data_IF_345689008008
#
_entry.id   IF_345689008008
#
_cell.length_a   1.000
_cell.length_b   1.000
_cell.length_c   1.000
_cell.angle_alpha   90.00
_cell.angle_beta   90.00
_cell.angle_gamma   90.00
#
_symmetry.space_group_name_H-M   'P 1'
#
loop_
_entity.id
_entity.type
_entity.pdbx_description
1 polymer ?
#
# COMPACT_ATOMS: atom_id res chain seq x y z
N UNK A 1 -11.81 10.13 8.08
CA UNK A 1 -10.72 9.58 7.41
C UNK A 1 -10.63 10.77 6.10
N UNK A 2 -8.95 11.80 5.77
CA UNK A 2 -8.59 11.99 4.77
C UNK A 2 -7.73 11.03 4.01
N UNK A 3 -8.11 10.88 2.80
CA UNK A 3 -7.36 9.89 1.71
C UNK A 3 -6.81 10.86 0.38
N UNK A 4 -5.81 11.00 0.75
CA UNK A 4 -5.12 11.04 -1.18
C UNK A 4 -5.11 10.00 -2.11
N UNK A 5 -5.62 9.98 -3.14
CA UNK A 5 -5.59 9.23 -4.59
C UNK A 5 -5.15 9.83 -5.72
N UNK A 6 -3.54 9.70 -5.71
CA UNK A 6 -2.60 9.59 -6.66
C UNK A 6 -2.93 9.12 -8.38
N UNK A 7 -3.20 9.72 -8.83
CA UNK A 7 -3.83 8.86 -10.43
C UNK A 7 -2.78 9.27 -12.04
N UNK A 8 -2.24 8.86 -12.68
CA UNK A 8 -1.76 9.15 -13.82
C UNK A 8 -2.54 8.75 -15.14
N UNK A 9 -3.74 8.06 -14.88
CA UNK A 9 -4.23 7.36 -15.81
C UNK A 9 -3.75 5.79 -16.17
N UNK A 10 -2.76 5.75 -15.95
CA UNK A 10 -2.26 4.29 -15.87
C UNK A 10 -3.36 3.01 -15.69
N UNK A 11 -3.11 1.90 -15.67
CA UNK A 11 -4.00 0.53 -15.32
C UNK A 11 -3.28 1.03 -13.85
N UNK A 12 -2.30 0.76 -13.56
CA UNK A 12 -2.35 0.66 -12.18
C UNK A 12 -2.83 1.29 -11.08
N UNK A 13 -2.82 2.80 -11.61
CA UNK A 13 -3.59 3.92 -11.34
C UNK A 13 -5.25 3.72 -11.06
N UNK A 14 -5.92 3.08 -12.41
CA UNK A 14 -6.89 2.67 -12.32
C UNK A 14 -7.50 1.51 -11.28
N UNK A 15 -6.37 0.56 -10.51
CA UNK A 15 -5.98 -0.20 -9.47
C UNK A 15 -6.79 0.24 -8.51
N UNK A 16 -5.27 1.42 -8.29
CA UNK A 16 -5.72 2.44 -6.97
C UNK A 16 -7.27 3.16 -6.76
N UNK A 17 -8.10 3.51 -7.65
CA UNK A 17 -9.27 3.95 -7.91
C UNK A 17 -10.16 2.51 -7.09
N UNK A 18 -9.99 1.02 -7.99
CA UNK A 18 -10.69 0.20 -7.66
C UNK A 18 -10.77 -0.31 -6.55
N UNK A 19 -9.38 -0.12 -5.69
CA UNK A 19 -8.67 -0.60 -4.31
C UNK A 19 -9.04 0.25 -3.82
N UNK A 20 -9.67 1.54 -3.60
CA UNK A 20 -9.95 2.43 -2.50
C UNK A 20 -11.65 2.31 -2.65
N UNK A 21 -12.33 1.63 -3.20
CA UNK A 21 -13.97 1.15 -3.66
C UNK A 21 -14.36 0.22 -3.26
N UNK A 22 -13.28 -0.76 -3.06
CA UNK A 22 -13.19 -2.30 -2.19
C UNK A 22 -12.95 -2.20 -0.65
N UNK A 23 -12.09 -1.21 -0.43
CA UNK A 23 -11.48 -0.88 0.66
C UNK A 23 -12.36 -0.78 1.93
N UNK A 24 -12.67 -0.99 2.88
CA UNK A 24 -13.36 -1.06 3.92
C UNK A 24 -12.83 0.45 4.51
N UNK A 25 -12.88 1.51 4.06
CA UNK A 25 -12.69 2.80 4.88
C UNK A 25 -14.14 3.44 5.45
N UNK A 26 -13.82 4.66 6.58
CA UNK A 26 -14.98 5.04 7.16
C UNK A 26 -15.70 5.69 6.11
N UNK A 27 -17.16 5.50 6.08
CA UNK A 27 -17.84 6.27 4.99
C UNK A 27 -17.92 7.42 5.28
N UNK A 28 -17.55 8.30 6.09
CA UNK A 28 -17.10 9.97 6.33
C UNK A 28 -16.22 10.52 5.74
N UNK A 29 -15.16 9.40 5.26
CA UNK A 29 -13.41 9.40 4.45
C UNK A 29 -14.40 10.63 3.19
N UNK A 30 -12.91 11.81 3.56
CA UNK A 30 -12.95 12.06 2.28
C UNK A 30 -12.00 11.89 1.57
N UNK A 31 -12.22 12.41 -0.03
CA UNK A 31 -11.07 11.89 -0.78
C UNK A 31 -10.45 12.80 -1.98
N UNK A 32 -9.02 13.23 -1.98
CA UNK A 32 -8.83 14.22 -2.58
C UNK A 32 -8.14 13.31 -3.66
N UNK A 33 -8.80 13.33 -5.35
CA UNK A 33 -7.93 12.93 -6.06
C UNK A 33 -6.36 14.12 -6.87
N UNK A 34 -5.68 13.23 -6.80
CA UNK A 34 -4.29 14.16 -7.13
C UNK A 34 -3.85 13.46 -8.66
N UNK A 35 -3.49 14.94 -9.77
CA UNK A 35 -2.98 14.39 -10.60
C UNK A 35 -1.96 15.32 -10.92
N UNK A 36 -0.44 14.70 -11.26
CA UNK A 36 0.85 15.58 -11.41
C UNK A 36 1.24 15.66 -12.64
N UNK A 37 1.31 16.05 -13.57
CA UNK A 37 2.18 16.92 -14.78
C UNK A 37 3.66 17.16 -14.40
N UNK A 38 4.12 16.08 -15.01
CA UNK A 38 5.60 16.14 -14.92
C UNK A 38 6.56 16.89 -15.31
N UNK A 39 6.91 17.96 -14.88
CA UNK A 39 7.53 19.03 -15.23
C UNK A 39 8.93 18.78 -16.29
N UNK A 40 9.16 17.80 -16.24
CA UNK A 40 10.32 16.94 -17.54
C UNK A 40 9.78 17.00 -18.76
N UNK A 41 8.13 16.91 -19.03
CA UNK A 41 7.95 17.05 -20.38
C UNK A 41 7.94 18.25 -20.86
N UNK A 42 8.01 19.23 -20.19
CA UNK A 42 7.98 20.69 -20.89
C UNK A 42 9.78 20.91 -20.66
N UNK A 43 10.68 20.88 -19.66
CA UNK A 43 11.63 21.22 -19.53
C UNK A 43 12.88 20.07 -19.98
N UNK A 44 13.23 20.42 -21.17
CA UNK A 44 14.51 19.55 -22.03
C UNK A 44 15.30 21.05 -22.14
N UNK A 45 16.39 20.44 -21.33
CA UNK A 45 17.81 21.47 -21.78
C UNK A 45 18.02 22.21 -23.20
N UNK A 46 17.62 21.24 -23.81
CA UNK A 46 17.85 21.39 -25.33
C UNK A 46 16.63 22.82 -25.54
N UNK A 47 16.05 23.36 -24.54
CA UNK A 47 14.57 24.47 -25.31
C UNK A 47 14.94 25.52 -24.29
N UNK A 48 16.02 25.81 -24.30
CA UNK A 48 16.77 27.49 -23.87
C UNK A 48 16.67 28.49 -24.80
N UNK A 49 16.73 28.06 -26.08
CA UNK A 49 17.16 29.44 -27.26
C UNK A 49 15.67 29.19 -28.19
N UNK A 50 14.59 28.81 -27.98
CA UNK A 50 13.29 28.46 -28.58
C UNK A 50 13.06 29.77 -29.41
N UNK A 51 13.22 30.11 -30.06
CA UNK A 51 12.20 31.02 -31.19
C UNK A 51 10.98 31.59 -30.95
N UNK A 52 10.22 32.12 -31.46
CA UNK A 52 8.55 32.98 -31.08
C UNK A 52 7.61 31.75 -31.36
N UNK A 53 7.63 31.28 -32.85
CA UNK A 53 7.06 30.08 -33.31
C UNK A 53 7.19 28.42 -32.36
N UNK A 54 8.57 28.52 -31.77
CA UNK A 54 8.66 26.95 -31.31
C UNK A 54 8.19 27.33 -29.38
N UNK A 55 8.07 28.46 -29.22
CA UNK A 55 7.47 28.89 -27.46
C UNK A 55 5.96 29.00 -28.01
N UNK A 56 5.49 29.48 -28.81
CA UNK A 56 3.66 29.30 -29.06
C UNK A 56 3.94 27.67 -28.83
N UNK A 57 3.93 27.15 -30.20
CA UNK A 57 3.96 25.39 -29.71
C UNK A 57 3.98 24.86 -28.79
N UNK A 58 5.12 25.19 -27.92
CA UNK A 58 4.89 24.62 -26.18
C UNK A 58 3.84 24.91 -25.49
N UNK A 59 3.92 26.43 -25.38
CA UNK A 59 2.29 26.74 -25.00
C UNK A 59 1.06 26.18 -25.26
N UNK A 60 0.74 25.85 -26.28
CA UNK A 60 -0.17 25.06 -27.01
C UNK A 60 -0.08 23.83 -26.47
N UNK A 61 1.21 23.05 -26.27
CA UNK A 61 1.75 21.54 -25.84
C UNK A 61 0.88 21.44 -24.25
N UNK A 62 1.20 22.55 -23.73
CA UNK A 62 1.30 22.21 -21.96
C UNK A 62 -0.44 23.05 -21.97
N UNK A 63 -1.05 23.26 -22.70
CA UNK A 63 -2.59 23.63 -22.60
C UNK A 63 -2.81 21.97 -23.12
N UNK A 64 -2.67 21.56 -24.38
CA UNK A 64 -3.30 20.16 -24.50
C UNK A 64 -3.14 19.57 -23.52
N UNK A 65 -1.67 19.22 -22.54
CA UNK A 65 -1.48 18.06 -21.47
C UNK A 65 -2.26 18.56 -20.66
N UNK A 66 -2.54 19.88 -19.87
CA UNK A 66 -3.64 20.47 -18.66
C UNK A 66 -5.10 20.08 -19.15
N UNK A 67 -5.37 19.84 -20.34
CA UNK A 67 -6.53 19.85 -20.53
C UNK A 67 -7.08 18.24 -20.89
N UNK A 68 -6.36 17.43 -21.11
CA UNK A 68 -5.98 16.23 -20.84
C UNK A 68 -5.92 15.63 -19.28
N UNK A 69 -5.31 16.04 -18.68
CA UNK A 69 -5.15 15.80 -16.98
C UNK A 69 -6.39 16.51 -16.40
N UNK A 70 -6.92 16.91 -16.77
CA UNK A 70 -8.26 17.62 -16.17
C UNK A 70 -9.18 16.45 -16.57
N UNK A 71 -9.40 16.26 -17.88
CA UNK A 71 -10.80 15.02 -18.28
C UNK A 71 -9.91 14.20 -17.48
N UNK A 72 -9.19 13.64 -17.42
CA UNK A 72 -8.75 12.34 -16.56
C UNK A 72 -9.15 12.28 -15.20
N UNK A 73 -8.86 13.58 -14.15
CA UNK A 73 -9.16 13.70 -13.12
C UNK A 73 -11.18 13.97 -13.08
N UNK A 74 -11.34 14.52 -13.75
CA UNK A 74 -12.94 14.45 -14.00
C UNK A 74 -13.60 13.24 -14.27
N UNK A 75 -13.41 12.37 -15.10
CA UNK A 75 -13.64 10.94 -15.34
C UNK A 75 -13.38 9.96 -14.18
N UNK A 76 -12.30 9.95 -13.00
CA UNK A 76 -12.25 9.47 -12.40
C UNK A 76 -12.65 9.81 -10.76
N UNK A 77 -13.11 11.23 -10.87
CA UNK A 77 -13.84 11.66 -9.74
C UNK A 77 -15.21 11.43 -10.35
N UNK A 78 -16.19 11.02 -11.55
CA UNK A 78 -16.58 10.96 -11.87
C UNK A 78 -17.50 9.26 -11.20
N UNK A 79 -16.29 8.39 -11.53
CA UNK A 79 -16.25 7.20 -10.63
C UNK A 79 -16.92 7.11 -9.32
N UNK A 80 -15.87 8.12 -8.47
CA UNK A 80 -16.18 7.89 -7.17
C UNK A 80 -16.78 8.36 -6.70
N UNK A 81 -17.44 9.74 -7.18
CA UNK A 81 -18.74 10.56 -6.76
C UNK A 81 -20.27 9.03 -6.73
N UNK A 82 -20.15 8.38 -8.34
CA UNK A 82 -21.33 7.73 -8.48
C UNK A 82 -20.86 6.45 -7.54
N UNK A 83 -20.33 6.01 -6.85
CA UNK A 83 -19.92 4.93 -6.00
C UNK A 83 -20.29 6.15 -4.37
N UNK A 84 -20.86 7.24 -4.23
CA UNK A 84 -21.32 7.98 -3.57
C UNK A 84 -19.98 8.38 -2.14
N UNK A 85 -18.95 8.60 -2.71
CA UNK A 85 -17.60 9.09 -2.07
C UNK A 85 -17.77 10.74 -2.41
N UNK A 86 -17.60 11.41 -1.05
CA UNK A 86 -16.86 12.60 -0.94
C UNK A 86 -15.84 12.72 -1.95
N UNK A 87 -15.63 13.96 -3.03
CA UNK A 87 -14.31 13.76 -3.41
C UNK A 87 -14.22 15.36 -3.85
N UNK A 88 -12.75 15.56 -3.99
CA UNK A 88 -12.19 16.78 -4.38
C UNK A 88 -11.30 16.17 -5.32
N UNK A 89 -10.48 17.19 -6.56
CA UNK A 89 -9.69 17.10 -7.26
C UNK A 89 -8.92 18.36 -7.53
N UNK A 90 -7.36 17.88 -7.47
CA UNK A 90 -6.23 18.81 -7.56
C UNK A 90 -5.40 18.12 -8.59
N UNK A 91 -5.40 19.09 -9.37
CA UNK A 91 -3.97 19.31 -10.82
C UNK A 91 -2.70 20.13 -10.45
N UNK A 92 -1.65 19.48 -10.19
CA UNK A 92 -0.45 19.98 -10.00
C UNK A 92 0.73 20.11 -11.00
N UNK A 93 1.64 20.57 -11.02
CA UNK A 93 2.58 20.80 -12.31
C UNK A 93 4.02 20.67 -11.37
N UNK A 94 4.57 19.78 -11.72
CA UNK A 94 6.38 19.28 -10.88
C UNK A 94 6.63 18.28 -11.00
N UNK A 95 7.51 17.22 -10.14
CA UNK A 95 7.71 16.04 -9.62
C UNK A 95 6.64 15.35 -8.98
N UNK A 96 6.07 14.55 -9.93
CA UNK A 96 5.21 13.12 -9.29
C UNK A 96 5.30 13.14 -7.61
N UNK A 97 6.44 12.51 -7.54
CA UNK A 97 6.48 11.81 -6.68
C UNK A 97 6.47 13.01 -5.11
N UNK A 98 7.36 13.92 -5.31
CA UNK A 98 7.58 15.10 -4.38
C UNK A 98 6.34 16.28 -4.43
N UNK A 99 5.84 16.16 -5.55
CA UNK A 99 3.99 17.06 -4.88
C UNK A 99 3.17 16.40 -4.34
N UNK A 100 3.10 14.67 -4.45
CA UNK A 100 2.55 13.56 -3.88
C UNK A 100 2.57 13.50 -2.46
N UNK A 101 3.46 13.86 -1.64
CA UNK A 101 4.23 14.28 -0.48
C UNK A 101 3.71 14.94 0.06
N UNK A 102 4.20 16.45 -0.41
CA UNK A 102 3.58 17.75 -0.38
C UNK A 102 2.47 18.35 -0.12
N UNK A 103 1.67 17.55 -1.12
CA UNK A 103 0.11 17.43 -1.12
C UNK A 103 -0.58 16.85 0.27
N UNK A 104 0.18 15.93 0.17
CA UNK A 104 -0.33 14.61 1.90
C UNK A 104 0.05 15.71 2.99
N UNK A 105 1.07 16.47 3.17
CA UNK A 105 1.73 16.72 4.27
C UNK A 105 1.00 18.54 4.54
N UNK A 106 0.40 19.19 2.98
CA UNK A 106 -0.35 20.29 3.22
C UNK A 106 -1.80 20.19 3.54
N UNK A 107 -2.58 19.14 3.80
CA UNK A 107 -3.79 18.83 3.67
C UNK A 107 -4.13 17.87 5.01
N UNK A 108 -3.23 17.48 5.50
CA UNK A 108 -3.11 16.53 6.59
C UNK A 108 -3.79 15.22 6.30
N UNK A 109 -3.26 14.35 5.32
CA UNK A 109 -3.61 13.31 4.94
C UNK A 109 -3.44 12.04 5.88
N UNK A 110 -4.13 11.24 5.91
CA UNK A 110 -4.37 10.00 6.85
C UNK A 110 -3.59 8.81 6.06
N UNK A 111 -3.88 8.72 5.03
CA UNK A 111 -3.51 7.45 4.01
C UNK A 111 -3.40 8.17 2.64
N UNK A 112 -2.32 7.96 1.85
CA UNK A 112 -2.23 8.24 0.41
C UNK A 112 -2.44 6.69 -0.33
N UNK A 113 -3.07 6.78 -1.52
CA UNK A 113 -2.92 5.64 -2.03
C UNK A 113 -2.75 6.22 -3.81
N UNK A 114 -1.76 5.01 -3.69
CA UNK A 114 -1.00 4.87 -5.09
C UNK A 114 -0.90 3.37 -6.08
N UNK A 115 -1.16 3.91 -7.45
CA UNK A 115 -0.71 2.35 -7.88
C UNK A 115 0.61 1.93 -7.77
N UNK A 116 1.10 0.69 -8.35
CA UNK A 116 2.21 0.07 -8.01
C UNK A 116 3.00 0.81 -8.93
N UNK A 117 2.59 0.89 -10.20
CA UNK A 117 3.56 1.41 -11.41
C UNK A 117 2.76 2.35 -12.23
N UNK A 118 3.30 3.13 -12.66
CA UNK A 118 2.97 4.40 -13.82
C UNK A 118 3.16 3.91 -14.82
N UNK A 119 3.05 5.07 -16.29
CA UNK A 119 2.86 4.57 -17.59
C UNK A 119 4.23 4.00 -17.96
N UNK A 120 5.29 4.21 -17.52
CA UNK A 120 6.53 3.32 -17.82
C UNK A 120 7.03 2.13 -17.50
N UNK A 121 5.81 1.41 -16.76
CA UNK A 121 6.31 0.07 -16.13
C UNK A 121 6.29 -1.13 -17.06
N UNK A 122 7.53 -1.23 -17.02
CA UNK A 122 7.19 -2.54 -18.03
C UNK A 122 7.80 -4.27 -16.58
N UNK A 123 7.81 -4.06 -15.63
CA UNK A 123 7.84 -5.32 -15.07
C UNK A 123 6.95 -5.41 -14.00
N UNK A 124 6.73 -6.45 -13.79
CA UNK A 124 4.87 -6.75 -13.01
C UNK A 124 5.18 -7.01 -11.66
N UNK A 125 6.94 -6.92 -11.29
CA UNK A 125 7.69 -7.14 -9.96
C UNK A 125 8.07 -6.63 -9.54
N UNK A 126 8.00 -5.25 -9.95
CA UNK A 126 8.88 -3.90 -9.35
C UNK A 126 8.34 -2.49 -8.97
N UNK A 127 8.33 -1.97 -8.13
CA UNK A 127 7.75 -1.21 -7.28
C UNK A 127 7.94 0.31 -8.29
N UNK A 128 7.36 1.01 -8.96
CA UNK A 128 7.45 2.09 -9.41
C UNK A 128 8.18 3.12 -8.55
N UNK A 129 9.06 3.92 -9.46
CA UNK A 129 9.54 5.26 -9.15
C UNK A 129 9.34 6.04 -7.85
N UNK A 130 7.90 6.55 -8.01
CA UNK A 130 6.86 7.37 -7.35
C UNK A 130 6.42 6.71 -6.73
N UNK A 131 6.19 5.56 -6.73
CA UNK A 131 5.27 4.94 -5.21
C UNK A 131 6.14 4.27 -4.37
N UNK A 132 7.53 4.08 -4.47
CA UNK A 132 8.93 3.50 -3.95
C UNK A 132 9.27 5.10 -3.11
N UNK A 133 9.05 6.16 -3.91
CA UNK A 133 9.05 7.70 -2.91
C UNK A 133 8.24 7.74 -2.09
N UNK A 134 7.63 7.77 -2.23
CA UNK A 134 5.95 8.29 -1.82
C UNK A 134 5.62 7.05 -0.52
N UNK A 135 6.18 6.30 -1.00
CA UNK A 135 6.22 5.14 0.77
C UNK A 135 7.05 5.46 1.51
N UNK A 136 8.34 5.89 0.90
CA UNK A 136 9.66 6.09 2.01
C UNK A 136 9.36 7.10 2.73
N UNK A 137 8.61 8.69 1.76
CA UNK A 137 8.78 9.87 2.25
C UNK A 137 7.46 10.66 2.92
N UNK A 138 6.37 9.49 2.67
CA UNK A 138 4.88 10.31 2.94
C UNK A 138 4.67 10.29 4.55
N UNK A 139 3.96 11.30 5.22
CA UNK A 139 4.23 11.84 6.34
C UNK A 139 3.03 10.72 6.80
N UNK A 140 2.17 10.07 5.98
CA UNK A 140 1.02 8.91 6.48
C UNK A 140 1.30 7.74 6.04
N UNK A 141 0.05 7.17 6.39
CA UNK A 141 -0.11 5.99 5.58
C UNK A 141 0.06 5.67 4.52
N UNK A 142 0.62 4.48 4.16
CA UNK A 142 0.44 4.56 2.36
C UNK A 142 -0.36 3.18 1.91
N UNK A 143 -1.03 3.18 0.74
CA UNK A 143 -1.44 1.96 0.53
C UNK A 143 -1.16 1.87 -1.20
N UNK A 144 -0.02 0.83 -1.30
CA UNK A 144 0.26 0.56 -2.85
C UNK A 144 -0.82 -0.16 -3.18
N UNK A 145 -1.71 0.07 -4.06
CA UNK A 145 -2.85 -0.56 -4.95
C UNK A 145 -2.01 -1.80 -5.85
N UNK A 146 -2.18 -2.94 -5.81
CA UNK A 146 -1.88 -4.00 -6.82
C UNK A 146 -3.11 -4.37 -7.57
N UNK A 147 -3.18 -4.90 -8.85
CA UNK A 147 -3.93 -5.29 -9.38
C UNK A 147 -4.78 -6.89 -8.83
N UNK A 148 -5.10 -7.30 -8.02
CA UNK A 148 -5.69 -8.58 -7.54
C UNK A 148 -4.81 -9.52 -8.84
N UNK A 149 -4.23 -10.12 -8.77
CA UNK A 149 -3.41 -11.03 -9.31
C UNK A 149 -4.58 -12.22 -9.45
N UNK A 150 -3.97 -12.29 -10.89
CA UNK A 150 -5.31 -13.51 -11.69
C UNK A 150 -5.05 -15.17 -10.49
N UNK A 151 -5.08 -14.76 -9.21
CA UNK A 151 -5.53 -15.87 -8.63
C UNK A 151 -6.96 -16.52 -9.15
N UNK A 152 -6.46 -17.88 -9.60
CA UNK A 152 -7.70 -19.14 -10.52
C UNK A 152 -8.65 -18.78 -9.18
N UNK A 153 -10.19 -18.33 -9.44
CA UNK A 153 -10.97 -19.07 -8.76
C UNK A 153 -11.18 -20.25 -8.26
N UNK A 154 -11.91 -20.66 -6.58
CA UNK A 154 -11.63 -21.88 -6.29
C UNK A 154 -12.28 -23.22 -7.15
N UNK A 155 -12.67 -22.41 -8.35
CA UNK A 155 -13.27 -23.68 -9.87
C UNK A 155 -11.05 -23.87 -10.55
N UNK A 156 -10.64 -22.82 -10.54
CA UNK A 156 -9.28 -22.98 -11.23
C UNK A 156 -9.23 -22.15 -12.71
N UNK A 157 -10.23 -21.37 -12.63
CA UNK A 157 -10.37 -20.42 -13.75
C UNK A 157 -10.17 -18.74 -13.36
N UNK A 158 -9.37 -18.52 -14.10
CA UNK A 158 -8.99 -16.83 -14.35
C UNK A 158 -9.82 -16.29 -14.68
N UNK A 159 -10.11 -14.89 -14.22
CA UNK A 159 -11.15 -14.39 -14.06
C UNK A 159 -10.50 -13.26 -15.67
N UNK A 160 -11.24 -13.38 -16.52
CA UNK A 160 -11.34 -12.45 -17.67
C UNK A 160 -11.67 -11.51 -17.96
N UNK A 161 -12.23 -10.71 -17.11
CA UNK A 161 -11.82 -9.67 -16.80
C UNK A 161 -12.72 -8.94 -15.35
N UNK A 162 -11.94 -7.79 -14.72
CA UNK A 162 -12.58 -6.94 -13.48
C UNK A 162 -14.20 -6.91 -13.45
N UNK A 163 -14.84 -7.01 -15.03
CA UNK A 163 -16.26 -6.92 -14.37
C UNK A 163 -17.17 -7.65 -13.98
N UNK A 164 -16.39 -8.53 -14.19
CA UNK A 164 -17.34 -10.23 -14.30
C UNK A 164 -17.03 -10.63 -12.44
N UNK A 165 -16.85 -9.90 -11.82
CA UNK A 165 -16.97 -10.39 -10.02
C UNK A 165 -17.86 -9.30 -9.67
N UNK A 166 -19.08 -9.99 -9.61
CA UNK A 166 -20.33 -9.25 -9.38
C UNK A 166 -20.58 -9.85 -7.76
N UNK A 167 -19.76 -10.40 -7.59
CA UNK A 167 -19.02 -10.98 -5.89
C UNK A 167 -18.27 -10.47 -5.49
N UNK A 168 -18.05 -9.61 -4.82
CA UNK A 168 -17.08 -8.72 -4.01
C UNK A 168 -16.58 -9.72 -3.23
N UNK A 169 -15.34 -10.38 -3.79
CA UNK A 169 -14.43 -10.95 -2.66
C UNK A 169 -14.28 -10.50 -1.32
N UNK A 170 -14.19 -11.40 -0.86
CA UNK A 170 -13.71 -11.37 1.10
C UNK A 170 -12.56 -11.09 0.72
N UNK A 171 -12.38 -9.62 1.79
CA UNK A 171 -11.01 -8.63 2.24
C UNK A 171 -10.52 -9.94 3.43
N UNK A 172 -9.51 -10.59 2.53
CA UNK A 172 -8.60 -11.49 3.27
C UNK A 172 -6.75 -10.72 3.41
N UNK A 173 -7.21 -10.13 4.90
CA UNK A 173 -5.78 -9.27 5.54
C UNK A 173 -4.92 -10.62 6.04
N UNK A 174 -3.50 -10.11 5.48
CA UNK A 174 -2.14 -10.89 6.27
C UNK A 174 -1.69 -9.58 7.05
N UNK A 175 -1.81 -9.64 8.04
CA UNK A 175 -1.46 -8.52 9.40
C UNK A 175 0.02 -8.95 9.93
N UNK A 176 1.38 -8.58 8.72
CA UNK A 176 2.43 -8.82 9.81
C UNK A 176 2.43 -7.62 10.88
N UNK A 177 2.54 -8.91 11.94
CA UNK A 177 3.17 -8.19 13.04
C UNK A 177 4.34 -8.33 14.43
N UNK A 178 5.36 -7.84 14.72
CA UNK A 178 6.29 -8.30 15.62
C UNK A 178 6.20 -7.32 17.24
N UNK A 179 5.62 -6.74 17.22
CA UNK A 179 5.45 -6.27 18.43
C UNK A 179 5.73 -4.57 18.86
N UNK A 180 6.46 -4.37 17.53
CA UNK A 180 6.79 -3.09 17.81
C UNK A 180 5.43 -2.05 17.73
N UNK A 181 6.19 -0.84 18.05
CA UNK A 181 4.93 0.43 18.14
C UNK A 181 4.48 0.49 16.62
N UNK A 182 4.92 0.64 15.68
CA UNK A 182 4.68 0.44 14.25
C UNK A 182 3.65 -0.50 13.74
N UNK A 183 3.98 -1.56 14.37
CA UNK A 183 2.96 -2.46 14.00
C UNK A 183 1.55 -3.05 15.15
N UNK A 184 1.74 -2.41 16.53
CA UNK A 184 0.21 -1.62 17.12
C UNK A 184 -0.33 -0.97 16.49
N UNK A 185 0.25 0.61 15.84
CA UNK A 185 -0.10 1.19 15.08
C UNK A 185 -1.33 0.49 14.17
N UNK A 186 -0.48 -0.64 13.44
CA UNK A 186 -0.69 -1.07 12.22
C UNK A 186 -1.95 -1.83 12.68
N UNK A 187 -2.55 -2.59 13.84
CA UNK A 187 -3.54 -3.20 14.47
C UNK A 187 -4.68 -2.01 14.88
N UNK A 188 -4.21 -1.12 15.41
CA UNK A 188 -5.44 0.05 15.75
C UNK A 188 -5.69 0.90 14.43
N UNK A 189 -5.69 0.56 13.37
CA UNK A 189 -5.68 0.98 11.53
C UNK A 189 -6.69 0.14 11.52
N UNK A 190 -6.41 -1.20 11.76
CA UNK A 190 -7.42 -2.00 11.65
C UNK A 190 -8.31 -2.70 12.06
N UNK A 191 -8.04 -2.04 13.44
CA UNK A 191 -9.62 -1.86 14.39
C UNK A 191 -10.31 -0.95 14.05
N UNK A 192 -9.82 0.30 13.51
CA UNK A 192 -10.71 1.74 13.14
C UNK A 192 -11.24 1.15 11.89
N UNK A 193 -11.47 0.25 10.77
CA UNK A 193 -11.87 0.04 9.92
C UNK A 193 -13.31 -0.52 10.30
N UNK A 194 -14.26 -0.17 9.04
CA UNK A 194 -15.67 -0.80 9.46
C UNK A 194 -15.33 -2.28 8.66
N UNK A 195 -14.57 -3.10 9.22
CA UNK A 195 -14.23 -4.80 8.85
C UNK A 195 -15.75 -5.26 9.03
N UNK A 196 -16.14 -5.74 7.78
CA UNK A 196 -17.51 -6.42 7.21
C UNK A 196 -17.40 -7.94 8.20
N UNK A 197 -18.24 -8.67 8.44
CA UNK A 197 -18.55 -10.26 8.61
C UNK A 197 -18.20 -11.23 7.65
N UNK A 198 -17.49 -10.77 6.47
CA UNK A 198 -16.74 -11.30 5.83
C UNK A 198 -15.40 -10.94 5.35
N UNK A 199 -14.84 -10.40 5.99
CA UNK A 199 -13.43 -10.38 6.15
C UNK A 199 -12.84 -11.08 7.26
N UNK A 200 -11.51 -11.81 6.44
CA UNK A 200 -10.89 -12.56 7.03
C UNK A 200 -9.74 -12.17 7.42
N UNK A 201 -8.95 -12.07 8.71
CA UNK A 201 -7.71 -11.48 9.48
C UNK A 201 -7.04 -12.42 9.74
N UNK A 202 -5.50 -12.81 9.12
CA UNK A 202 -4.86 -13.58 9.85
C UNK A 202 -3.29 -12.66 9.90
N UNK A 203 -2.98 -12.64 11.56
CA UNK A 203 -2.54 -11.91 11.94
C UNK A 203 -0.70 -12.74 12.37
N UNK A 204 0.26 -12.29 11.84
CA UNK A 204 1.16 -13.38 11.29
C UNK A 204 2.76 -13.05 12.14
N UNK A 205 2.77 -13.57 13.13
CA UNK A 205 4.41 -13.33 13.39
C UNK A 205 5.68 -14.25 13.12
N UNK A 206 6.54 -13.81 12.21
CA UNK A 206 7.61 -14.61 11.90
C UNK A 206 8.90 -14.07 13.03
N UNK A 207 9.45 -15.25 13.49
CA UNK A 207 10.53 -15.21 14.25
C UNK A 207 11.71 -15.73 13.48
N UNK A 208 12.19 -14.77 13.63
CA UNK A 208 13.86 -15.38 12.73
C UNK A 208 14.54 -16.59 13.08
N UNK A 209 15.12 -17.28 12.70
CA UNK A 209 15.42 -18.50 12.84
C UNK A 209 17.27 -18.33 12.78
N UNK A 210 17.63 -18.63 14.29
CA UNK A 210 18.98 -17.99 14.73
C UNK A 210 19.62 -19.46 14.46
N UNK A 211 20.21 -19.24 13.26
CA UNK A 211 21.38 -20.97 12.65
C UNK A 211 22.59 -20.52 13.66
N UNK A 212 22.81 -21.58 14.48
CA UNK A 212 23.79 -21.64 15.41
C UNK A 212 24.60 -22.96 14.85
N UNK A 213 25.98 -22.53 15.02
CA UNK A 213 26.99 -23.93 14.38
C UNK A 213 27.48 -24.36 15.50
N UNK A 214 27.45 -24.00 16.60
CA UNK A 214 28.06 -24.47 17.71
C UNK A 214 26.63 -25.07 18.87
N UNK A 215 26.80 -26.21 18.89
CA UNK A 215 25.42 -27.33 19.83
C UNK A 215 25.70 -25.98 21.17
N UNK A 216 27.13 -26.15 22.35
CA UNK A 216 26.41 -25.49 23.30
C UNK A 216 26.16 -24.05 23.45
N UNK A 217 26.33 -23.55 22.56
CA UNK A 217 25.62 -21.77 22.42
C UNK A 217 23.70 -22.37 22.05
N UNK A 218 23.78 -23.37 21.32
CA UNK A 218 22.83 -23.38 20.91
C UNK A 218 21.19 -23.92 22.07
N UNK A 219 22.32 -24.76 23.35
CA UNK A 219 21.83 -25.26 24.41
C UNK A 219 21.57 -23.92 25.08
N UNK A 220 22.59 -23.63 25.54
CA UNK A 220 22.55 -22.07 26.16
C UNK A 220 21.25 -20.81 25.72
N UNK A 221 20.96 -20.86 24.52
CA UNK A 221 20.17 -19.82 23.94
C UNK A 221 18.36 -20.49 24.06
N UNK A 222 18.43 -21.74 23.94
CA UNK A 222 17.36 -22.53 23.84
C UNK A 222 15.73 -21.93 24.77
N UNK A 223 16.32 -21.32 25.97
CA UNK A 223 15.60 -20.86 26.68
C UNK A 223 14.97 -19.48 26.41
N UNK A 224 16.13 -18.57 25.76
CA UNK A 224 15.83 -17.04 25.72
C UNK A 224 14.77 -17.49 24.46
N UNK A 225 15.28 -18.58 23.27
CA UNK A 225 13.82 -18.59 22.15
C UNK A 225 12.76 -19.45 22.78
N UNK A 226 12.92 -20.17 23.66
CA UNK A 226 11.65 -20.41 24.29
C UNK A 226 10.63 -19.27 24.50
N UNK A 227 11.33 -18.28 25.38
CA UNK A 227 10.38 -17.16 26.02
C UNK A 227 10.35 -16.34 25.16
N UNK A 228 10.91 -16.41 23.28
CA UNK A 228 11.02 -14.81 23.02
C UNK A 228 9.37 -15.76 22.03
N UNK A 229 9.07 -17.29 21.94
CA UNK A 229 8.13 -17.63 21.21
C UNK A 229 7.16 -17.97 21.85
N UNK A 230 6.96 -17.96 23.59
CA UNK A 230 6.09 -17.00 24.45
C UNK A 230 5.24 -16.07 24.29
N UNK A 231 6.50 -14.94 24.70
CA UNK A 231 5.92 -13.63 24.18
C UNK A 231 5.34 -13.20 23.14
N UNK A 232 5.71 -13.57 21.82
CA UNK A 232 4.93 -13.74 20.08
C UNK A 232 4.09 -14.30 20.72
N UNK A 233 3.53 -15.78 21.37
CA UNK A 233 2.48 -16.10 21.03
C UNK A 233 1.24 -15.38 21.97
N UNK A 234 1.93 -14.86 23.55
CA UNK A 234 0.95 -13.54 23.81
C UNK A 234 0.67 -12.81 23.66
N UNK A 235 1.30 -11.94 22.46
CA UNK A 235 0.86 -10.52 21.69
C UNK A 235 0.11 -10.79 20.74
N UNK A 236 0.09 -12.39 19.96
CA UNK A 236 -0.63 -12.43 18.78
C UNK A 236 -1.91 -12.89 19.98
N UNK A 237 -2.01 -13.84 20.82
CA UNK A 237 -3.29 -13.40 21.50
C UNK A 237 -4.25 -12.35 21.54
N UNK A 238 -3.66 -11.53 22.03
CA UNK A 238 -3.95 -9.40 22.47
C UNK A 238 -4.61 -9.43 21.14
N UNK A 239 -3.59 -9.36 19.87
CA UNK A 239 -4.27 -8.87 18.71
C UNK A 239 -5.13 -9.13 17.95
N UNK A 240 -5.43 -11.16 17.68
CA UNK A 240 -6.42 -11.68 17.69
C UNK A 240 -7.70 -10.99 18.19
N UNK A 241 -7.83 -10.88 19.93
CA UNK A 241 -8.92 -10.55 20.43
C UNK A 241 -9.36 -9.15 20.25
N UNK A 242 -8.13 -8.05 19.68
CA UNK A 242 -8.57 -6.84 19.81
C UNK A 242 -9.04 -6.65 18.44
N UNK A 243 -8.99 -7.25 17.63
CA UNK A 243 -9.33 -7.42 16.04
C UNK A 243 -10.58 -7.99 15.83
N UNK A 244 -10.45 -8.78 17.06
CA UNK A 244 -11.73 -10.05 16.86
C UNK A 244 -13.00 -9.32 17.66
N UNK A 245 -12.54 -7.98 17.72
CA UNK A 245 -14.15 -6.95 18.40
C UNK A 245 -14.58 -6.33 16.62
N UNK A 246 -13.68 -6.15 15.57
CA UNK A 246 -14.02 -5.32 14.36
C UNK A 246 -14.40 -6.86 13.13
N UNK A 247 -13.96 -8.48 13.26
CA UNK A 247 -14.22 -9.20 12.97
C UNK A 247 -14.09 -10.29 12.92
N UNK A 248 -15.21 -11.51 12.92
CA UNK A 248 -15.51 -12.36 13.94
C UNK A 248 -13.97 -13.84 12.95
N UNK A 249 -13.99 -13.30 11.97
CA UNK A 249 -12.58 -14.26 11.37
C UNK A 249 -11.34 -13.62 11.22
N UNK A 250 -11.07 -13.98 12.30
CA UNK A 250 -9.84 -13.61 12.86
C UNK A 250 -8.74 -14.67 13.43
N UNK A 251 -7.89 -15.23 13.08
CA UNK A 251 -6.38 -16.37 13.06
C UNK A 251 -5.16 -15.67 13.30
N UNK A 252 -4.78 -16.35 14.25
CA UNK A 252 -3.23 -16.03 14.31
C UNK A 252 -2.43 -17.68 14.56
N UNK A 253 -1.16 -17.00 13.58
CA UNK A 253 0.07 -17.70 13.20
C UNK A 253 1.18 -16.73 13.76
N UNK A 254 1.89 -18.04 14.16
CA UNK A 254 3.49 -18.13 14.68
C UNK A 254 3.97 -18.84 13.58
N UNK A 255 5.06 -18.43 12.90
CA UNK A 255 6.10 -19.11 12.09
C UNK A 255 7.52 -18.60 12.35
N UNK A 256 8.49 -19.45 11.92
CA UNK A 256 10.05 -19.96 12.25
C UNK A 256 10.38 -19.46 10.38
N UNK A 257 11.25 -18.44 10.18
CA UNK A 257 11.87 -18.76 9.02
C UNK A 257 13.59 -18.34 8.82
N UNK A 258 14.24 -18.54 8.23
CA UNK A 258 15.60 -17.62 8.15
C UNK A 258 15.29 -16.32 7.27
N UNK A 259 14.23 -15.91 6.94
CA UNK A 259 14.10 -14.72 5.82
C UNK A 259 12.64 -14.27 6.41
N UNK A 260 12.64 -13.01 7.09
CA UNK A 260 10.78 -12.95 7.85
C UNK A 260 10.24 -12.75 6.76
N UNK A 261 10.66 -11.92 5.10
CA UNK A 261 10.40 -11.38 4.64
C UNK A 261 9.82 -12.06 3.96
N UNK A 262 10.25 -13.21 3.34
CA UNK A 262 9.97 -14.54 1.90
C UNK A 262 9.01 -14.83 3.04
N UNK A 263 8.87 -15.25 4.09
CA UNK A 263 7.52 -16.07 4.90
C UNK A 263 6.65 -15.68 5.03
N UNK A 264 6.85 -13.96 4.89
CA UNK A 264 5.14 -12.82 5.05
C UNK A 264 4.87 -13.32 3.83
N UNK A 265 5.75 -13.00 2.29
CA UNK A 265 4.94 -13.32 1.13
C UNK A 265 4.87 -14.52 1.13
N UNK A 266 5.25 -15.46 1.15
CA UNK A 266 4.57 -17.02 1.37
C UNK A 266 3.62 -17.44 2.03
N UNK A 267 3.24 -16.56 3.24
CA UNK A 267 2.15 -16.66 3.58
C UNK A 267 1.14 -15.82 2.91
N UNK A 268 0.97 -14.97 3.01
CA UNK A 268 0.24 -13.94 1.71
C UNK A 268 -0.16 -14.73 0.45
N UNK A 269 0.66 -15.42 0.01
CA UNK A 269 -0.16 -16.56 -0.96
C UNK A 269 -0.55 -17.58 -0.78
N UNK A 270 -0.18 -18.72 0.35
CA UNK A 270 -0.95 -19.36 0.89
C UNK A 270 -2.50 -19.52 1.50
N UNK A 271 -2.24 -17.99 2.43
CA UNK A 271 -3.90 -17.83 2.33
C UNK A 271 -4.71 -16.94 1.40
N UNK A 272 -3.49 -16.53 -0.13
CA UNK A 272 -4.59 -15.90 -0.73
C UNK A 272 -5.10 -14.93 -0.67
N UNK A 273 -3.88 -14.12 0.49
CA UNK A 273 -4.27 -12.56 1.20
C UNK A 273 -4.82 -11.61 -0.38
N UNK A 274 -5.24 -10.84 -0.37
CA UNK A 274 -5.58 -9.87 -0.99
C UNK A 274 -5.20 -8.33 -0.85
N UNK A 275 -4.86 -8.58 0.50
CA UNK A 275 -4.23 -6.86 1.50
C UNK A 275 -3.44 -7.67 2.31
N UNK A 276 -2.03 -7.10 2.23
CA UNK A 276 -1.09 -7.17 3.58
C UNK A 276 -0.79 -5.90 4.28
N UNK A 277 -0.90 -5.98 5.44
CA UNK A 277 -0.72 -4.79 6.29
C UNK A 277 0.06 -4.92 7.49
N UNK A 278 1.05 -3.88 7.76
CA UNK A 278 2.04 -3.84 8.29
C UNK A 278 2.47 -2.45 9.25
N UNK A 279 3.69 -2.34 9.74
CA UNK A 279 4.10 -1.26 10.42
C UNK A 279 4.85 -0.98 9.48
N UNK A 280 4.65 0.48 9.46
CA UNK A 280 6.23 1.40 8.59
C UNK A 280 7.60 0.98 8.95
N UNK A 281 7.68 0.57 9.87
CA UNK A 281 9.19 0.10 10.49
C UNK A 281 8.94 -1.18 11.51
N UNK A 282 9.85 -1.76 12.08
CA UNK A 282 10.19 -2.94 12.83
C UNK A 282 10.80 -2.93 13.90
N UNK A 283 11.14 -3.44 14.72
CA UNK A 283 11.93 -3.46 15.87
C UNK A 283 13.29 -3.23 16.11
N UNK A 284 13.92 -3.04 14.58
CA UNK A 284 15.35 -2.59 14.75
C UNK A 284 15.51 -1.34 13.86
N UNK A 285 14.46 -0.60 13.65
CA UNK A 285 14.67 0.69 13.07
C UNK A 285 15.32 1.33 14.10
N UNK A 286 16.65 2.19 13.95
CA UNK A 286 17.39 2.88 14.39
C UNK A 286 16.97 4.63 14.79
N UNK A 287 16.56 5.05 13.10
CA UNK A 287 16.23 6.27 12.95
C UNK A 287 14.47 6.57 12.07
N UNK A 288 14.44 8.16 12.86
CA UNK A 288 13.04 8.30 12.43
C UNK A 288 12.35 8.86 11.14
N UNK A 289 13.34 8.49 10.08
CA UNK A 289 12.50 8.78 8.17
C UNK A 289 12.56 7.56 7.45
N UNK A 290 13.20 6.24 7.94
CA UNK A 290 13.84 5.27 6.95
C UNK A 290 12.33 4.33 7.41
N UNK A 291 11.94 3.87 6.20
CA UNK A 291 11.44 2.58 6.24
C UNK A 291 12.06 1.44 6.51
N UNK A 292 11.45 0.42 7.29
CA UNK A 292 11.42 -0.19 7.66
C UNK A 292 12.05 -1.77 6.36
N UNK A 293 13.01 -2.18 6.38
CA UNK A 293 13.94 -3.69 5.34
C UNK A 293 12.41 -4.46 4.42
N UNK A 294 12.43 -4.91 6.04
CA UNK A 294 10.50 -5.77 5.33
C UNK A 294 9.66 -5.06 4.91
N UNK A 295 8.88 -3.91 5.57
CA UNK A 295 8.07 -3.15 4.43
C UNK A 295 8.38 -2.82 3.53
N UNK A 296 9.78 -2.46 2.94
CA UNK A 296 9.96 -2.11 1.41
C UNK A 296 9.97 -3.40 0.37
N UNK A 297 10.89 -4.96 1.54
CA UNK A 297 10.53 -5.59 0.76
C UNK A 297 9.25 -6.15 0.18
N UNK A 298 8.52 -6.32 1.49
CA UNK A 298 7.16 -6.85 0.82
C UNK A 298 6.26 -5.61 -0.36
N UNK A 299 6.52 -4.23 0.06
CA UNK A 299 6.27 -3.29 -1.07
C UNK A 299 6.23 -3.89 -2.48
N UNK A 300 7.84 -4.01 -2.44
CA UNK A 300 8.54 -4.83 -3.65
C UNK A 300 7.66 -5.85 -4.33
N UNK A 301 7.54 -7.00 -3.43
CA UNK A 301 7.64 -7.98 -4.11
C UNK A 301 6.24 -9.11 -3.84
N UNK A 302 5.34 -8.52 -2.68
CA UNK A 302 3.84 -9.16 -2.89
C UNK A 302 3.34 -8.94 -4.49
N UNK A 303 2.29 -9.99 -4.54
CA UNK A 303 1.39 -10.02 -5.56
C UNK A 303 -0.09 -9.52 -4.86
N UNK A 304 -0.49 -8.88 -4.03
CA UNK A 304 -0.98 -8.57 -3.69
C UNK A 304 -1.12 -6.83 -3.33
N UNK A 305 -2.08 -6.06 -2.84
CA UNK A 305 -1.89 -4.73 -2.04
C UNK A 305 -1.68 -4.90 -0.92
N UNK A 306 -0.32 -3.91 -0.34
CA UNK A 306 0.12 -3.79 0.73
C UNK A 306 0.36 -2.23 1.15
N UNK A 307 -0.63 -2.05 2.80
CA UNK A 307 -0.70 -0.96 3.69
C UNK A 307 0.72 -1.16 4.46
N UNK A 308 0.96 0.08 4.19
CA UNK A 308 2.11 0.21 4.96
C UNK A 308 1.52 1.65 6.24
N UNK A 309 1.38 1.31 7.10
CA UNK A 309 0.85 1.82 8.30
C UNK A 309 1.78 3.01 8.97
N UNK A 310 1.90 4.17 9.39
CA UNK A 310 2.14 5.43 10.13
C UNK A 310 1.50 6.32 10.40
N UNK A 311 1.68 6.08 12.27
CA UNK A 311 0.57 7.34 12.21
C UNK A 311 1.44 8.81 12.80
N UNK A 312 0.88 9.85 12.29
CA UNK A 312 1.58 11.35 12.35
C UNK A 312 2.44 11.38 13.76
#
# INVERSE_FOLDING_TARGET
>A
MKILLATDGSESAHSAVDCLMRFPFPSDSEVTMLTVIDRAVFKNEELTDLNDEQQDALEETEKIVQEAAQELLEREAARLRNAGWSESSELRIGHPAEEIVAVAEQLDIDCVIVGSHGMGGIKRFLLGSVSDYVLQYAPCSVLIAKEPGLLPNESGETPTSPADDKHARPLRMLLAYDDSVPARQAVEFCTSLPLDQQAEVTALTVLPLITLYRQDIRQRLSWLWLEKKKQALAALERVTKEIGRATPHVEAQLREAADVSDEILHAASEYRSNLIVLGHKGKGAIQKFLLGSVTTRIAHHASCSVLAVRNH
#
